data_IF_050387486574
#
_entry.id   IF_050387486574
#
_cell.length_a   1.000
_cell.length_b   1.000
_cell.length_c   1.000
_cell.angle_alpha   90.00
_cell.angle_beta   90.00
_cell.angle_gamma   90.00
#
_symmetry.space_group_name_H-M   'P 1'
#
loop_
_entity.id
_entity.type
_entity.pdbx_description
1 polymer ?
#
# COMPACT_ATOMS: atom_id res chain seq x y z
N UNK A 1 -48.88 24.84 -73.09
CA UNK A 1 -49.58 24.61 -73.36
C UNK A 1 -50.64 25.82 -73.15
N UNK A 2 -51.72 26.40 -74.03
CA UNK A 2 -51.64 27.77 -74.33
C UNK A 2 -52.35 28.48 -73.41
N UNK A 3 -52.04 29.52 -73.13
CA UNK A 3 -53.05 30.67 -72.60
C UNK A 3 -54.44 31.34 -73.73
N UNK A 4 -55.16 31.03 -72.71
CA UNK A 4 -56.58 30.95 -73.43
C UNK A 4 -57.12 32.85 -73.46
N UNK A 5 -57.37 33.39 -73.82
CA UNK A 5 -57.76 34.25 -74.14
C UNK A 5 -59.21 35.09 -74.24
N UNK A 6 -59.93 35.52 -73.29
CA UNK A 6 -61.24 36.14 -73.44
C UNK A 6 -61.58 37.50 -73.03
N UNK A 7 -62.45 38.04 -73.91
CA UNK A 7 -62.28 39.81 -73.59
C UNK A 7 -63.48 40.28 -72.98
N UNK A 8 -63.61 41.05 -71.72
CA UNK A 8 -65.02 41.70 -71.61
C UNK A 8 -65.33 42.83 -72.29
N UNK A 9 -66.66 43.39 -72.66
CA UNK A 9 -66.60 44.05 -73.52
C UNK A 9 -67.59 45.65 -72.73
N UNK A 10 -67.39 46.32 -73.80
CA UNK A 10 -67.69 48.15 -73.60
C UNK A 10 -69.00 48.27 -73.41
N UNK A 11 -68.98 49.95 -72.76
CA UNK A 11 -70.42 50.79 -73.25
C UNK A 11 -71.26 50.49 -72.19
N UNK A 12 -71.70 51.38 -71.16
CA UNK A 12 -73.14 52.51 -71.18
C UNK A 12 -74.17 52.40 -71.82
N UNK A 13 -75.10 52.82 -71.01
CA UNK A 13 -75.58 54.50 -70.55
C UNK A 13 -75.85 54.33 -69.08
N UNK A 14 -76.10 55.71 -68.78
CA UNK A 14 -76.84 56.77 -68.46
C UNK A 14 -77.09 57.77 -69.56
N UNK A 15 -78.29 58.44 -69.34
CA UNK A 15 -79.62 58.81 -68.57
C UNK A 15 -80.69 58.69 -68.36
N UNK A 16 -81.74 59.21 -67.47
CA UNK A 16 -82.83 59.56 -68.09
C UNK A 16 -83.21 60.45 -66.51
N UNK A 17 -84.23 62.13 -66.77
CA UNK A 17 -84.87 62.94 -66.09
C UNK A 17 -86.13 62.35 -66.02
N UNK A 18 -86.75 62.51 -64.70
CA UNK A 18 -88.07 63.26 -64.12
C UNK A 18 -88.30 63.70 -62.94
N UNK A 19 -88.49 64.94 -63.02
CA UNK A 19 -89.51 65.43 -61.93
C UNK A 19 -90.19 67.03 -62.47
N UNK A 20 -91.19 66.46 -62.82
CA UNK A 20 -92.37 68.07 -63.27
C UNK A 20 -93.23 67.08 -62.07
N UNK A 21 -93.46 67.95 -60.72
CA UNK A 21 -94.89 68.84 -60.98
C UNK A 21 -96.08 68.36 -60.21
N UNK A 22 -96.88 68.78 -59.30
CA UNK A 22 -96.67 70.08 -58.40
C UNK A 22 -98.43 69.14 -57.25
N UNK A 23 -98.86 70.45 -56.61
CA UNK A 23 -98.93 71.71 -56.62
C UNK A 23 -99.38 71.76 -54.95
N UNK A 24 -99.06 72.76 -54.32
CA UNK A 24 -99.48 73.67 -53.42
C UNK A 24 -99.91 75.12 -53.31
N UNK A 25 -101.77 74.99 -52.73
CA UNK A 25 -102.56 75.87 -52.82
C UNK A 25 -101.99 77.57 -52.87
N UNK A 26 -102.78 78.44 -53.77
CA UNK A 26 -102.94 79.70 -53.35
C UNK A 26 -104.16 80.42 -52.59
N UNK A 27 -103.91 81.14 -51.56
CA UNK A 27 -104.80 81.77 -50.49
C UNK A 27 -105.42 83.30 -50.96
N UNK A 28 -106.55 82.94 -51.87
CA UNK A 28 -107.76 84.24 -51.62
C UNK A 28 -107.21 85.46 -52.02
N UNK A 29 -107.83 86.46 -52.75
CA UNK A 29 -108.75 87.67 -52.76
C UNK A 29 -109.36 88.16 -54.03
N UNK A 30 -110.16 88.11 -54.96
CA UNK A 30 -111.64 88.83 -53.92
C UNK A 30 -112.96 89.14 -55.33
N UNK A 31 -114.04 89.04 -54.76
CA UNK A 31 -115.06 90.04 -55.44
C UNK A 31 -115.55 89.84 -56.89
N UNK A 32 -116.49 89.58 -57.64
CA UNK A 32 -117.40 90.48 -57.76
C UNK A 32 -118.83 89.08 -57.79
N UNK A 33 -120.49 89.35 -57.63
CA UNK A 33 -121.34 89.22 -58.20
C UNK A 33 -122.14 88.03 -57.91
N UNK A 34 -123.58 88.38 -57.60
CA UNK A 34 -124.40 87.48 -56.64
C UNK A 34 -125.41 86.99 -57.15
N UNK A 35 -126.53 86.08 -57.19
CA UNK A 35 -126.64 85.36 -55.81
C UNK A 35 -127.54 84.16 -56.22
N UNK A 36 -127.73 82.85 -55.78
CA UNK A 36 -128.71 82.02 -55.64
C UNK A 36 -128.79 80.83 -54.61
N UNK A 37 -129.88 80.86 -54.29
CA UNK A 37 -130.18 80.15 -52.74
C UNK A 37 -130.19 79.02 -52.92
N UNK A 38 -129.55 77.98 -52.15
CA UNK A 38 -128.88 76.35 -52.23
C UNK A 38 -128.93 76.30 -50.99
N UNK A 39 -129.12 76.51 -49.94
CA UNK A 39 -128.52 75.69 -48.57
C UNK A 39 -128.77 74.55 -47.80
N UNK A 40 -130.26 74.06 -48.67
CA UNK A 40 -130.91 72.83 -47.92
C UNK A 40 -130.38 71.55 -48.60
N UNK A 41 -129.53 71.59 -49.65
CA UNK A 41 -128.99 70.63 -50.65
C UNK A 41 -127.91 69.98 -50.41
N UNK A 42 -126.97 71.40 -49.83
CA UNK A 42 -125.12 70.48 -49.50
C UNK A 42 -125.55 70.00 -48.11
N UNK A 43 -126.18 70.17 -46.82
CA UNK A 43 -125.80 69.41 -45.94
C UNK A 43 -126.45 68.08 -45.64
N UNK A 44 -126.94 67.66 -47.13
CA UNK A 44 -127.40 66.63 -47.31
C UNK A 44 -126.20 65.72 -48.15
N UNK A 45 -125.98 66.09 -49.21
CA UNK A 45 -124.80 65.79 -49.72
C UNK A 45 -123.55 65.61 -49.15
N UNK A 46 -123.37 66.48 -48.42
CA UNK A 46 -121.87 66.56 -47.65
C UNK A 46 -122.29 65.36 -46.50
N UNK A 47 -123.09 64.67 -45.97
CA UNK A 47 -123.12 63.69 -44.97
C UNK A 47 -122.88 62.38 -46.07
N UNK A 48 -124.11 62.31 -47.07
CA UNK A 48 -123.63 61.03 -48.15
C UNK A 48 -122.31 60.54 -48.62
N UNK A 49 -121.70 61.47 -48.00
CA UNK A 49 -120.16 61.57 -49.02
C UNK A 49 -119.04 61.56 -48.08
N UNK A 50 -119.06 61.72 -47.21
CA UNK A 50 -118.26 61.59 -45.69
C UNK A 50 -118.42 60.06 -45.04
N UNK A 51 -119.25 59.38 -45.17
CA UNK A 51 -119.09 58.22 -45.12
C UNK A 51 -118.39 57.01 -45.69
N UNK A 52 -118.31 57.22 -47.02
CA UNK A 52 -117.25 56.67 -47.94
C UNK A 52 -115.69 57.04 -48.00
N UNK A 53 -115.56 58.23 -47.90
CA UNK A 53 -114.55 58.89 -47.46
C UNK A 53 -113.79 58.12 -46.65
N UNK A 54 -114.63 58.58 -45.35
CA UNK A 54 -113.87 57.43 -43.74
C UNK A 54 -113.65 56.50 -43.90
N UNK A 55 -113.96 55.65 -45.09
CA UNK A 55 -114.10 54.33 -45.67
C UNK A 55 -112.62 53.81 -46.26
N UNK A 56 -112.45 54.87 -47.53
CA UNK A 56 -111.35 55.03 -47.84
C UNK A 56 -110.07 55.53 -47.24
N UNK A 57 -110.06 55.94 -46.27
CA UNK A 57 -109.31 56.92 -45.36
C UNK A 57 -108.56 55.41 -44.86
N UNK A 58 -109.52 54.47 -44.23
CA UNK A 58 -109.07 53.37 -43.04
C UNK A 58 -108.66 52.64 -44.10
N UNK A 59 -108.83 52.39 -45.52
CA UNK A 59 -108.23 51.29 -45.75
C UNK A 59 -106.66 52.11 -46.51
N UNK A 60 -106.48 52.94 -46.70
CA UNK A 60 -105.34 53.56 -47.67
C UNK A 60 -104.42 53.77 -45.84
N UNK A 61 -105.12 53.65 -44.62
CA UNK A 61 -103.93 53.83 -43.57
C UNK A 61 -103.68 52.40 -43.22
N UNK A 62 -104.49 51.66 -43.34
CA UNK A 62 -104.41 50.49 -43.62
C UNK A 62 -103.33 49.59 -44.98
N UNK A 63 -103.51 49.93 -46.09
CA UNK A 63 -102.39 49.60 -47.27
C UNK A 63 -100.74 50.22 -46.42
N UNK A 64 -100.97 51.67 -45.82
CA UNK A 64 -100.00 52.39 -45.18
C UNK A 64 -98.96 51.59 -44.26
N UNK A 65 -99.91 51.14 -43.57
CA UNK A 65 -99.44 50.69 -42.44
C UNK A 65 -98.77 49.17 -42.85
N UNK A 66 -99.38 47.96 -43.84
CA UNK A 66 -99.24 46.89 -45.06
C UNK A 66 -97.53 47.10 -45.35
N UNK A 67 -97.27 48.21 -46.32
CA UNK A 67 -96.72 48.80 -46.59
C UNK A 67 -95.12 49.23 -46.18
N UNK A 68 -95.30 49.88 -44.45
CA UNK A 68 -94.39 49.79 -44.05
C UNK A 68 -93.84 48.34 -43.35
N UNK A 69 -94.71 47.44 -43.46
CA UNK A 69 -94.32 46.28 -42.24
C UNK A 69 -93.50 45.58 -43.61
N UNK A 70 -94.52 45.36 -45.00
CA UNK A 70 -93.51 44.99 -46.17
C UNK A 70 -92.10 45.54 -46.20
N UNK A 71 -91.82 47.18 -46.31
CA UNK A 71 -91.03 47.50 -46.20
C UNK A 71 -89.54 47.24 -45.41
N UNK A 72 -90.39 47.07 -44.14
CA UNK A 72 -89.54 47.20 -42.91
C UNK A 72 -88.78 44.86 -42.79
N UNK A 73 -89.40 44.11 -43.27
CA UNK A 73 -89.45 43.09 -43.78
C UNK A 73 -88.00 43.01 -44.88
N UNK A 74 -88.78 43.98 -46.12
CA UNK A 74 -87.31 43.38 -46.99
C UNK A 74 -86.06 44.29 -46.77
N UNK A 75 -86.15 45.61 -45.96
CA UNK A 75 -84.58 45.63 -45.41
C UNK A 75 -84.18 44.43 -44.63
N UNK A 76 -85.06 44.15 -43.71
CA UNK A 76 -84.33 42.97 -42.91
C UNK A 76 -84.03 41.67 -43.59
N UNK A 77 -84.88 41.48 -44.98
CA UNK A 77 -84.11 40.18 -45.47
C UNK A 77 -82.43 40.69 -46.19
N UNK A 78 -82.65 42.34 -46.98
CA UNK A 78 -81.41 42.38 -47.11
C UNK A 78 -80.37 42.67 -46.48
N UNK A 79 -80.26 42.57 -45.38
CA UNK A 79 -79.22 42.52 -44.45
C UNK A 79 -78.86 41.44 -44.05
N UNK A 80 -80.05 40.55 -44.11
CA UNK A 80 -79.73 39.01 -44.06
C UNK A 80 -78.69 38.11 -45.42
N UNK A 81 -79.52 38.72 -46.71
CA UNK A 81 -78.22 38.37 -47.64
C UNK A 81 -76.95 38.88 -47.84
N UNK A 82 -77.11 39.96 -47.37
CA UNK A 82 -75.83 40.83 -47.52
C UNK A 82 -74.39 39.83 -46.55
N UNK A 83 -75.28 39.69 -45.01
CA UNK A 83 -74.62 38.79 -43.89
C UNK A 83 -73.99 37.22 -44.41
N UNK A 84 -75.13 36.52 -44.87
CA UNK A 84 -75.01 35.51 -45.60
C UNK A 84 -73.94 35.36 -46.87
N UNK A 85 -73.95 36.68 -47.67
CA UNK A 85 -73.22 36.30 -48.89
C UNK A 85 -71.21 36.62 -47.98
N UNK A 86 -71.37 37.69 -47.08
CA UNK A 86 -69.93 37.25 -46.30
C UNK A 86 -69.34 36.48 -45.73
N UNK A 87 -70.52 35.76 -44.92
CA UNK A 87 -70.03 34.19 -44.27
C UNK A 87 -69.76 33.30 -45.69
N UNK A 88 -69.91 33.34 -46.96
CA UNK A 88 -70.01 32.59 -47.80
C UNK A 88 -68.71 32.53 -48.10
N UNK A 89 -68.45 33.39 -48.58
CA UNK A 89 -67.05 34.05 -49.29
C UNK A 89 -66.06 33.82 -47.86
N UNK A 90 -66.43 33.88 -46.66
CA UNK A 90 -65.03 33.45 -45.75
C UNK A 90 -65.03 32.27 -45.81
N UNK A 91 -66.11 31.31 -45.77
CA UNK A 91 -65.86 30.12 -46.06
C UNK A 91 -65.48 29.84 -47.30
N UNK A 92 -65.53 29.95 -48.55
CA UNK A 92 -64.96 29.86 -49.66
C UNK A 92 -63.58 30.06 -50.06
N UNK A 93 -62.69 30.95 -48.51
CA UNK A 93 -61.82 31.31 -49.11
C UNK A 93 -60.81 30.19 -48.01
N UNK A 94 -61.86 29.96 -46.70
CA UNK A 94 -61.30 28.28 -45.57
C UNK A 94 -60.75 27.70 -46.85
N UNK A 95 -62.24 27.26 -47.54
CA UNK A 95 -61.89 25.90 -48.25
C UNK A 95 -60.52 25.41 -49.35
N UNK A 96 -60.10 26.57 -49.59
CA UNK A 96 -59.32 26.78 -50.73
C UNK A 96 -57.72 25.75 -49.67
N UNK A 97 -57.60 26.29 -48.53
CA UNK A 97 -56.39 26.17 -47.44
C UNK A 97 -56.69 24.12 -46.91
N UNK A 98 -58.03 23.48 -47.24
CA UNK A 98 -58.42 22.17 -46.68
C UNK A 98 -58.54 21.81 -48.15
N UNK A 99 -58.53 22.18 -49.35
CA UNK A 99 -58.11 21.38 -50.61
C UNK A 99 -57.35 20.55 -50.56
N UNK A 100 -57.08 19.01 -50.79
CA UNK A 100 -56.68 18.12 -51.06
C UNK A 100 -55.10 18.51 -51.59
N UNK A 101 -55.09 19.09 -52.53
CA UNK A 101 -53.58 19.72 -53.17
C UNK A 101 -52.96 20.78 -52.32
N UNK A 102 -53.71 21.57 -51.63
CA UNK A 102 -52.68 22.58 -50.91
C UNK A 102 -52.13 21.58 -49.60
N UNK A 103 -52.78 20.76 -49.15
CA UNK A 103 -52.61 19.79 -47.79
C UNK A 103 -51.47 19.11 -48.44
N UNK A 104 -51.57 18.24 -49.63
CA UNK A 104 -50.64 17.25 -50.21
C UNK A 104 -49.22 18.15 -50.31
N UNK A 105 -49.26 19.22 -51.07
CA UNK A 105 -47.89 20.26 -51.04
C UNK A 105 -47.35 20.36 -49.56
N UNK A 106 -47.98 20.98 -48.72
CA UNK A 106 -47.45 21.20 -47.51
C UNK A 106 -46.93 19.93 -46.96
N UNK A 107 -47.73 18.42 -46.39
CA UNK A 107 -47.05 17.28 -46.08
C UNK A 107 -45.84 17.17 -47.01
N UNK A 108 -45.90 17.24 -48.62
CA UNK A 108 -44.56 16.94 -49.22
C UNK A 108 -43.26 17.69 -48.80
N UNK A 109 -43.79 18.69 -48.39
CA UNK A 109 -42.75 19.92 -48.09
C UNK A 109 -42.07 19.67 -46.92
N UNK A 110 -42.87 19.49 -45.66
CA UNK A 110 -42.54 18.86 -44.55
C UNK A 110 -41.92 17.91 -44.34
N UNK A 111 -42.34 16.52 -44.96
CA UNK A 111 -41.55 15.49 -45.26
C UNK A 111 -40.03 15.48 -45.96
N UNK A 112 -40.10 16.15 -47.02
CA UNK A 112 -38.38 16.88 -47.43
C UNK A 112 -37.94 17.59 -46.46
N UNK A 113 -38.16 18.45 -45.70
CA UNK A 113 -37.25 18.53 -44.59
C UNK A 113 -37.29 17.49 -43.79
N UNK A 114 -38.09 16.49 -43.23
CA UNK A 114 -37.65 15.75 -42.22
C UNK A 114 -36.38 14.60 -42.88
N UNK A 115 -36.61 14.79 -44.53
CA UNK A 115 -35.58 13.60 -45.01
C UNK A 115 -34.21 14.59 -44.97
N UNK A 116 -34.31 15.55 -45.42
CA UNK A 116 -32.88 16.51 -45.20
C UNK A 116 -32.17 16.65 -43.25
N UNK A 117 -33.58 16.67 -42.61
CA UNK A 117 -32.70 16.38 -41.47
C UNK A 117 -32.12 15.21 -40.94
N UNK A 118 -33.06 13.76 -40.89
CA UNK A 118 -32.45 12.67 -41.16
C UNK A 118 -31.10 12.64 -41.46
N UNK A 119 -31.17 12.77 -43.06
CA UNK A 119 -29.38 12.94 -43.48
C UNK A 119 -28.71 13.44 -42.81
N UNK A 120 -28.80 15.02 -42.37
CA UNK A 120 -27.80 15.30 -41.66
C UNK A 120 -27.35 14.71 -40.28
N UNK A 121 -28.42 14.42 -39.84
CA UNK A 121 -28.24 13.21 -38.58
C UNK A 121 -27.58 12.00 -38.81
N UNK A 122 -27.36 11.58 -39.50
CA UNK A 122 -27.17 10.20 -39.64
C UNK A 122 -25.51 10.66 -40.14
N UNK A 123 -25.23 11.93 -40.94
CA UNK A 123 -24.16 12.27 -41.22
C UNK A 123 -23.02 12.87 -40.27
N UNK A 124 -23.80 13.51 -39.47
CA UNK A 124 -23.37 13.78 -37.63
C UNK A 124 -22.84 12.72 -37.00
N UNK A 125 -24.21 11.78 -37.02
CA UNK A 125 -23.52 10.75 -36.15
C UNK A 125 -22.16 9.56 -36.86
N UNK A 126 -21.88 9.85 -37.97
CA UNK A 126 -20.85 9.04 -38.45
C UNK A 126 -19.43 9.85 -38.31
N UNK A 127 -19.76 11.42 -38.24
CA UNK A 127 -18.80 12.14 -37.89
C UNK A 127 -18.40 12.14 -35.89
N UNK A 128 -19.25 11.80 -35.66
CA UNK A 128 -19.13 11.93 -34.10
C UNK A 128 -18.45 10.49 -33.91
N UNK A 129 -18.87 9.83 -34.62
CA UNK A 129 -18.28 7.76 -34.36
C UNK A 129 -16.56 8.23 -35.07
N UNK A 130 -16.43 8.82 -35.79
CA UNK A 130 -15.06 9.16 -36.65
C UNK A 130 -14.17 9.74 -35.52
N UNK A 131 -14.67 10.63 -34.94
CA UNK A 131 -13.95 11.04 -33.93
C UNK A 131 -13.88 10.87 -32.33
N UNK A 132 -14.60 10.29 -32.15
CA UNK A 132 -14.72 9.41 -30.68
C UNK A 132 -13.55 8.12 -31.33
N UNK A 133 -13.37 7.64 -32.03
CA UNK A 133 -12.23 6.60 -32.70
C UNK A 133 -11.20 6.99 -32.65
N UNK A 134 -10.67 7.98 -33.20
CA UNK A 134 -9.57 9.00 -33.34
C UNK A 134 -8.89 9.27 -31.77
N UNK A 135 -10.26 9.85 -30.78
CA UNK A 135 -9.73 10.50 -29.34
C UNK A 135 -9.24 9.04 -28.77
N UNK A 136 -9.93 8.11 -29.02
CA UNK A 136 -9.72 6.68 -28.50
C UNK A 136 -8.25 5.78 -28.47
N UNK A 137 -7.89 6.18 -29.91
CA UNK A 137 -6.74 5.62 -30.11
C UNK A 137 -5.58 6.45 -29.58
N UNK A 138 -5.46 8.23 -29.70
CA UNK A 138 -4.39 9.05 -29.31
C UNK A 138 -4.73 8.87 -27.64
N UNK A 139 -5.71 8.60 -26.62
CA UNK A 139 -5.78 8.26 -25.26
C UNK A 139 -5.18 6.93 -25.21
N UNK A 140 -5.25 5.69 -25.75
CA UNK A 140 -4.67 4.37 -25.97
C UNK A 140 -3.27 4.56 -26.37
N UNK A 141 -2.21 4.99 -26.89
CA UNK A 141 -1.38 5.83 -27.18
C UNK A 141 -0.64 6.57 -26.48
N UNK A 142 -1.17 7.63 -25.75
CA UNK A 142 -0.45 8.61 -24.17
C UNK A 142 -0.90 7.19 -23.59
N UNK A 143 -1.97 6.66 -22.96
CA UNK A 143 -1.42 6.08 -22.00
C UNK A 143 -0.84 4.49 -21.85
N UNK A 144 -0.39 4.17 -22.93
CA UNK A 144 0.62 2.99 -23.06
C UNK A 144 2.71 3.97 -22.95
N UNK A 145 2.25 5.18 -23.11
CA UNK A 145 3.46 6.31 -23.28
C UNK A 145 3.74 6.47 -21.60
N UNK A 146 2.58 6.28 -20.64
CA UNK A 146 2.38 6.92 -19.48
C UNK A 146 2.81 5.55 -18.71
N UNK A 147 2.56 4.29 -19.35
CA UNK A 147 2.63 3.06 -18.20
C UNK A 147 4.48 3.29 -18.52
N UNK A 148 5.09 3.18 -20.10
CA UNK A 148 6.40 3.00 -20.18
C UNK A 148 7.56 4.01 -19.55
N UNK A 149 6.57 5.37 -19.56
CA UNK A 149 7.41 6.20 -18.51
C UNK A 149 7.26 6.07 -17.05
N UNK A 150 6.69 5.19 -16.23
CA UNK A 150 6.64 5.14 -15.02
C UNK A 150 7.40 3.68 -14.84
N UNK A 151 7.49 2.48 -16.01
CA UNK A 151 8.44 1.38 -15.36
C UNK A 151 9.51 2.17 -15.48
N UNK A 152 10.48 3.06 -16.71
CA UNK A 152 11.33 3.34 -16.19
C UNK A 152 12.03 4.56 -15.19
N UNK A 153 11.03 5.27 -14.94
CA UNK A 153 11.23 5.99 -13.24
C UNK A 153 11.66 4.41 -12.61
N UNK A 154 10.84 3.67 -12.61
CA UNK A 154 10.80 3.00 -11.21
C UNK A 154 12.55 1.87 -11.33
N UNK A 155 12.39 1.57 -12.46
CA UNK A 155 13.79 1.51 -13.01
C UNK A 155 15.12 2.60 -12.67
N UNK A 156 14.80 3.56 -12.81
CA UNK A 156 16.36 4.58 -12.61
C UNK A 156 16.11 5.15 -11.10
N UNK A 157 14.70 4.70 -10.18
CA UNK A 157 15.40 4.64 -8.55
C UNK A 157 16.06 3.75 -8.01
N UNK A 158 15.95 1.97 -9.15
CA UNK A 158 16.17 0.60 -8.21
C UNK A 158 17.85 1.06 -8.89
N UNK A 159 18.25 1.56 -9.86
CA UNK A 159 19.50 1.72 -10.03
C UNK A 159 20.50 3.09 -9.33
N UNK A 160 19.57 4.17 -9.05
CA UNK A 160 19.98 5.12 -7.67
C UNK A 160 19.94 4.71 -6.64
N UNK A 161 19.39 3.87 -6.20
CA UNK A 161 19.32 2.92 -4.83
C UNK A 161 21.14 1.83 -4.77
N UNK A 162 21.06 1.52 -5.83
CA UNK A 162 22.31 0.70 -6.04
C UNK A 162 23.53 1.76 -6.16
N UNK A 163 23.05 2.81 -6.94
CA UNK A 163 24.67 3.63 -6.98
C UNK A 163 25.02 4.57 -5.69
N UNK A 164 23.68 4.83 -4.60
CA UNK A 164 23.47 5.36 -3.29
C UNK A 164 24.72 4.13 -2.49
N UNK A 165 24.07 2.99 -2.62
CA UNK A 165 24.55 2.07 -1.58
C UNK A 165 26.08 1.57 -2.04
N UNK A 166 26.37 1.51 -3.26
CA UNK A 166 28.13 1.90 -3.91
C UNK A 166 29.33 2.81 -3.65
N UNK A 167 28.34 4.19 -3.67
CA UNK A 167 29.10 5.10 -2.81
C UNK A 167 29.42 5.00 -1.54
N UNK A 168 28.21 4.52 -0.62
CA UNK A 168 28.59 4.29 0.81
C UNK A 168 29.36 3.16 0.98
N UNK A 169 29.52 2.46 0.19
CA UNK A 169 30.70 0.94 0.31
C UNK A 169 32.31 1.67 0.50
N UNK A 170 32.08 2.39 -0.85
CA UNK A 170 33.36 2.97 -1.09
C UNK A 170 33.74 3.93 0.14
N UNK A 171 33.19 4.80 0.39
CA UNK A 171 33.43 5.43 1.16
C UNK A 171 34.12 5.19 2.80
N UNK A 172 33.69 3.86 3.20
CA UNK A 172 33.53 2.98 4.02
C UNK A 172 34.84 2.16 3.76
N UNK A 173 35.27 1.27 2.67
CA UNK A 173 36.51 1.40 2.54
C UNK A 173 37.68 2.18 2.56
N UNK A 174 37.42 3.32 1.81
CA UNK A 174 38.00 4.68 2.03
C UNK A 174 38.90 4.96 3.66
N UNK A 175 37.61 5.22 4.45
CA UNK A 175 38.07 5.24 5.55
C UNK A 175 38.75 3.87 6.31
N UNK A 176 38.48 3.22 5.81
CA UNK A 176 39.03 1.85 6.80
C UNK A 176 40.35 1.72 6.43
N UNK A 177 40.82 1.59 5.23
CA UNK A 177 42.14 1.91 4.68
C UNK A 177 43.17 3.49 5.35
N UNK A 178 42.37 4.32 5.30
CA UNK A 178 43.16 5.52 6.01
C UNK A 178 43.25 5.65 7.70
N UNK A 179 42.87 4.47 7.84
CA UNK A 179 43.09 3.87 9.32
C UNK A 179 43.89 2.90 9.82
N UNK A 180 44.09 1.92 8.89
CA UNK A 180 44.81 0.71 8.92
C UNK A 180 45.82 1.32 9.08
N UNK A 181 46.61 1.64 8.42
CA UNK A 181 47.96 2.03 8.45
C UNK A 181 48.21 2.59 10.44
N UNK A 182 47.73 3.41 10.33
CA UNK A 182 47.71 4.17 12.13
C UNK A 182 47.22 2.59 13.26
N UNK A 183 45.84 1.93 12.86
CA UNK A 183 45.83 0.71 13.84
C UNK A 183 47.26 -0.09 13.29
N UNK A 184 47.87 -0.52 12.47
CA UNK A 184 48.66 -1.81 12.01
C UNK A 184 49.91 -0.77 13.08
N UNK A 185 50.54 0.40 12.93
CA UNK A 185 51.26 1.09 13.83
C UNK A 185 51.34 0.37 15.13
N UNK A 186 49.63 0.56 16.28
CA UNK A 186 49.54 0.56 17.11
C UNK A 186 49.71 -1.08 17.50
N UNK A 187 49.33 -1.91 16.72
CA UNK A 187 49.84 -3.39 17.08
C UNK A 187 50.74 -3.98 17.17
N UNK A 188 51.57 -3.07 15.94
CA UNK A 188 53.21 -3.47 15.78
C UNK A 188 53.64 -2.92 17.03
N UNK A 189 53.20 -1.91 17.66
CA UNK A 189 54.20 -1.20 19.03
C UNK A 189 53.37 -2.07 20.13
N UNK A 190 52.60 -2.68 20.05
CA UNK A 190 52.21 -3.47 21.51
C UNK A 190 52.79 -4.64 21.10
N UNK A 191 53.19 -5.56 19.78
CA UNK A 191 53.53 -7.03 20.05
C UNK A 191 55.10 -6.82 19.86
N UNK A 192 55.43 -6.04 19.45
CA UNK A 192 56.76 -5.59 19.54
C UNK A 192 57.40 -5.83 21.37
N UNK A 193 56.29 -4.49 22.21
CA UNK A 193 56.96 -4.94 23.15
C UNK A 193 56.67 -5.99 24.32
N UNK A 194 55.52 -6.76 23.72
CA UNK A 194 54.99 -8.19 23.94
C UNK A 194 56.21 -8.95 23.72
N UNK A 195 56.51 -9.06 22.97
CA UNK A 195 58.19 -9.72 22.34
C UNK A 195 59.41 -9.08 23.40
N UNK A 196 59.95 -7.98 23.38
CA UNK A 196 60.71 -8.12 24.30
C UNK A 196 60.44 -8.31 25.65
N UNK A 197 59.54 -7.98 26.52
CA UNK A 197 59.12 -8.95 27.36
C UNK A 197 59.11 -10.25 27.49
N UNK A 198 58.94 -10.78 26.91
CA UNK A 198 58.63 -12.34 26.52
C UNK A 198 60.45 -12.49 26.48
N UNK A 199 61.11 -12.09 25.75
CA UNK A 199 62.63 -12.34 25.90
C UNK A 199 63.82 -12.06 26.72
N UNK A 200 63.05 -11.01 27.57
CA UNK A 200 63.68 -10.93 28.69
C UNK A 200 63.45 -11.53 29.82
N UNK A 201 62.35 -11.88 29.89
CA UNK A 201 62.13 -13.12 30.60
C UNK A 201 62.90 -14.60 30.29
N UNK A 202 63.10 -14.91 29.24
CA UNK A 202 63.43 -16.25 28.46
C UNK A 202 65.42 -16.29 28.99
N UNK A 203 65.58 -15.21 28.73
CA UNK A 203 66.89 -14.52 29.51
C UNK A 203 67.10 -14.93 30.84
N UNK A 204 66.84 -13.95 31.80
CA UNK A 204 66.26 -14.58 32.81
C UNK A 204 66.12 -15.59 33.54
N UNK A 205 65.52 -16.73 32.71
CA UNK A 205 65.47 -17.79 33.11
C UNK A 205 66.41 -18.80 32.56
N UNK A 206 67.11 -18.75 31.46
CA UNK A 206 68.42 -19.42 30.88
C UNK A 206 69.73 -18.73 32.29
N UNK A 207 69.67 -17.86 32.55
CA UNK A 207 70.78 -17.62 33.43
C UNK A 207 70.60 -18.20 34.76
N UNK A 208 68.95 -18.48 35.33
CA UNK A 208 68.97 -19.22 36.06
C UNK A 208 69.03 -20.77 36.20
N UNK A 209 68.91 -21.38 34.82
CA UNK A 209 69.28 -22.57 34.88
C UNK A 209 70.73 -22.79 34.74
N UNK A 210 71.65 -21.63 34.02
CA UNK A 210 73.06 -21.91 34.41
C UNK A 210 73.64 -22.11 35.02
N UNK A 211 72.85 -21.18 36.12
CA UNK A 211 73.71 -21.29 37.90
C UNK A 211 73.30 -22.78 38.83
N UNK A 212 71.85 -22.81 38.23
CA UNK A 212 71.49 -24.31 38.72
C UNK A 212 72.07 -25.81 38.42
N UNK A 213 72.87 -25.48 37.11
CA UNK A 213 73.62 -26.56 36.63
C UNK A 213 75.27 -26.15 37.21
N UNK A 214 75.90 -25.17 37.36
CA UNK A 214 77.19 -25.32 37.64
C UNK A 214 77.24 -25.27 39.13
N UNK A 215 75.89 -25.39 39.76
CA UNK A 215 75.76 -25.52 41.53
C UNK A 215 75.14 -27.00 41.75
N UNK A 216 75.41 -27.84 40.76
CA UNK A 216 74.74 -29.25 40.70
C UNK A 216 76.10 -30.29 40.91
N UNK A 217 76.96 -30.11 41.44
CA UNK A 217 78.36 -30.89 42.57
C UNK A 217 77.44 -30.97 43.53
N UNK A 218 76.31 -32.06 43.73
CA UNK A 218 75.93 -32.77 44.85
C UNK A 218 76.90 -33.31 45.31
N UNK A 219 78.12 -32.72 46.56
CA UNK A 219 78.80 -33.37 47.77
C UNK A 219 77.73 -34.43 48.42
N UNK A 220 78.26 -35.30 48.22
CA UNK A 220 77.88 -36.46 48.69
C UNK A 220 78.47 -37.15 49.89
N UNK A 221 78.31 -36.56 51.28
CA UNK A 221 78.65 -37.05 52.80
C UNK A 221 78.39 -38.43 52.64
N UNK A 222 79.17 -38.76 52.69
CA UNK A 222 79.31 -40.36 53.43
C UNK A 222 79.61 -40.54 54.78
N UNK A 223 80.34 -40.13 55.30
CA UNK A 223 80.56 -39.91 57.15
C UNK A 223 80.17 -38.55 57.02
N UNK A 224 79.61 -38.61 58.85
CA UNK A 224 78.73 -37.75 59.63
C UNK A 224 80.37 -37.04 60.27
N UNK A 225 79.96 -36.22 61.03
CA UNK A 225 80.88 -35.48 61.63
C UNK A 225 82.17 -35.93 63.11
N UNK A 226 81.25 -36.91 63.55
CA UNK A 226 81.55 -38.21 64.19
C UNK A 226 82.71 -39.36 63.76
N UNK A 227 82.82 -39.45 61.84
CA UNK A 227 83.32 -40.28 61.57
C UNK A 227 82.35 -41.41 61.11
N UNK A 228 81.37 -41.67 61.46
CA UNK A 228 80.61 -42.68 61.38
C UNK A 228 79.33 -42.57 59.99
N UNK A 229 79.89 -43.83 59.17
CA UNK A 229 78.79 -43.90 58.26
C UNK A 229 77.37 -42.92 58.28
N UNK A 230 76.99 -42.09 57.26
CA UNK A 230 75.81 -41.14 57.21
C UNK A 230 74.74 -42.74 57.13
N UNK A 231 73.56 -42.07 57.11
CA UNK A 231 72.63 -43.38 57.53
C UNK A 231 71.88 -43.66 56.41
N UNK A 232 72.35 -42.73 55.08
CA UNK A 232 72.25 -42.69 53.67
C UNK A 232 73.11 -43.89 53.55
N UNK A 233 73.66 -43.87 53.89
CA UNK A 233 74.80 -44.95 53.41
C UNK A 233 74.81 -46.52 54.16
N UNK A 234 73.86 -46.28 55.39
CA UNK A 234 73.74 -47.44 56.29
C UNK A 234 72.78 -48.33 55.75
N UNK A 235 71.47 -47.57 55.18
CA UNK A 235 70.37 -47.73 54.94
C UNK A 235 70.56 -48.40 53.67
N UNK A 236 71.09 -47.84 52.92
CA UNK A 236 71.38 -48.34 51.00
C UNK A 236 72.89 -49.43 51.89
N UNK A 237 73.11 -49.56 52.81
CA UNK A 237 74.34 -51.40 53.05
C UNK A 237 72.97 -51.95 53.71
N UNK A 238 71.89 -51.67 54.69
CA UNK A 238 71.36 -52.82 54.85
C UNK A 238 70.10 -53.19 53.73
N UNK A 239 70.02 -52.22 52.86
CA UNK A 239 68.80 -52.84 51.59
C UNK A 239 69.57 -53.57 51.10
N UNK A 240 71.14 -53.29 50.34
CA UNK A 240 72.06 -53.80 49.70
C UNK A 240 72.08 -55.97 50.57
N UNK A 241 72.23 -55.60 51.52
CA UNK A 241 72.47 -56.88 52.56
C UNK A 241 70.79 -57.68 52.41
N UNK A 242 69.82 -57.11 52.50
CA UNK A 242 68.12 -57.52 52.08
C UNK A 242 68.47 -57.96 50.58
N UNK A 243 68.79 -57.65 49.88
CA UNK A 243 68.37 -58.16 48.43
C UNK A 243 69.90 -59.13 48.14
N UNK A 244 70.11 -59.79 49.52
CA UNK A 244 71.49 -60.97 49.30
C UNK A 244 72.67 -60.83 48.69
N UNK A 245 73.05 -59.25 49.07
CA UNK A 245 74.41 -58.79 48.24
C UNK A 245 75.25 -59.51 49.02
N UNK A 246 76.40 -60.38 48.71
CA UNK A 246 77.60 -60.63 49.39
C UNK A 246 78.54 -59.40 50.02
N UNK A 247 78.43 -59.87 51.61
CA UNK A 247 79.06 -58.59 52.49
C UNK A 247 79.92 -58.00 51.43
N UNK A 248 80.61 -58.47 51.14
CA UNK A 248 81.94 -57.80 50.71
C UNK A 248 82.11 -57.19 49.14
N UNK A 249 80.77 -57.59 48.62
CA UNK A 249 80.66 -56.68 47.34
C UNK A 249 79.73 -55.61 47.62
N UNK A 250 79.12 -55.22 48.69
CA UNK A 250 78.52 -54.25 49.08
C UNK A 250 78.56 -52.94 48.64
N UNK A 251 80.24 -52.89 48.93
CA UNK A 251 80.81 -50.91 48.84
C UNK A 251 81.45 -51.32 47.10
N UNK A 252 81.39 -52.34 46.26
CA UNK A 252 81.92 -52.47 44.93
C UNK A 252 80.55 -52.01 44.33
N UNK A 253 79.18 -52.69 44.54
CA UNK A 253 77.97 -52.00 44.10
C UNK A 253 77.76 -50.59 44.44
N UNK A 254 77.54 -50.29 45.38
CA UNK A 254 77.51 -48.83 45.49
C UNK A 254 78.39 -47.96 44.88
N UNK A 255 79.52 -48.02 44.30
CA UNK A 255 80.73 -47.83 43.49
C UNK A 255 80.29 -47.62 42.28
N UNK A 256 79.82 -49.26 41.58
CA UNK A 256 79.68 -49.11 40.58
C UNK A 256 78.24 -48.62 40.28
N UNK A 257 77.44 -48.27 40.71
CA UNK A 257 75.54 -47.39 40.90
C UNK A 257 76.69 -46.18 40.29
N UNK A 258 77.18 -45.50 41.30
CA UNK A 258 77.48 -43.96 42.27
C UNK A 258 78.36 -43.54 40.47
N UNK A 259 79.30 -44.65 40.07
CA UNK A 259 79.72 -44.28 38.73
C UNK A 259 79.08 -44.03 37.56
N UNK A 260 78.30 -44.65 37.43
CA UNK A 260 77.38 -44.94 36.16
C UNK A 260 76.10 -43.95 36.05
N UNK A 261 75.15 -43.70 37.29
CA UNK A 261 74.11 -43.11 37.66
C UNK A 261 74.58 -41.59 37.00
N UNK A 262 75.50 -41.50 38.77
CA UNK A 262 75.53 -40.24 39.06
C UNK A 262 76.93 -39.38 38.30
N UNK A 263 77.70 -40.36 37.58
CA UNK A 263 78.84 -39.76 37.16
C UNK A 263 80.28 -39.24 38.50
N UNK A 264 79.75 -39.80 39.87
CA UNK A 264 80.65 -39.64 41.00
C UNK A 264 81.74 -40.80 41.22
N UNK A 265 82.72 -40.61 41.39
CA UNK A 265 83.55 -41.40 41.76
C UNK A 265 84.14 -41.15 43.46
N UNK A 266 83.87 -42.32 44.19
CA UNK A 266 84.24 -42.44 46.23
C UNK A 266 85.63 -43.07 46.07
N UNK A 267 86.37 -42.17 46.82
CA UNK A 267 87.56 -42.89 47.58
C UNK A 267 87.05 -43.84 48.00
N UNK A 268 88.94 -45.11 48.72
CA UNK A 268 88.45 -46.14 49.48
C UNK A 268 88.31 -46.28 51.16
N UNK A 269 88.32 -44.83 51.36
CA UNK A 269 87.68 -44.36 52.62
C UNK A 269 86.33 -44.19 52.40
N UNK A 270 85.60 -43.85 51.28
CA UNK A 270 84.39 -43.21 51.40
C UNK A 270 83.27 -44.11 51.93
N UNK A 271 83.62 -45.31 51.42
CA UNK A 271 82.62 -46.93 51.56
C UNK A 271 83.37 -47.45 52.51
N UNK A 272 81.82 -47.94 53.39
CA UNK A 272 82.02 -49.10 54.44
C UNK A 272 83.38 -50.18 53.90
N UNK A 273 84.07 -50.58 54.68
CA UNK A 273 84.40 -52.23 54.83
C UNK A 273 83.80 -52.92 55.05
N UNK A 274 84.68 -54.18 54.67
CA UNK A 274 83.83 -55.40 55.00
C UNK A 274 83.57 -55.73 56.36
N UNK A 275 83.78 -55.65 57.35
CA UNK A 275 83.97 -55.23 58.74
C UNK A 275 82.96 -54.35 58.78
N UNK A 276 82.99 -53.35 59.01
CA UNK A 276 82.15 -52.39 58.91
C UNK A 276 81.01 -52.49 58.34
N UNK A 277 80.40 -53.18 57.48
CA UNK A 277 79.20 -53.67 56.55
C UNK A 277 79.11 -54.68 57.54
N UNK A 278 79.68 -55.34 57.77
CA UNK A 278 78.90 -56.82 58.59
C UNK A 278 78.78 -56.08 60.34
N UNK A 279 79.36 -54.78 61.01
CA UNK A 279 78.91 -54.30 62.26
C UNK A 279 77.20 -53.44 62.32
N UNK A 280 77.69 -53.02 60.60
CA UNK A 280 76.17 -51.85 60.62
C UNK A 280 74.95 -53.37 60.49
N UNK A 281 75.21 -54.36 59.81
CA UNK A 281 74.01 -55.68 59.52
C UNK A 281 73.90 -56.05 61.12
N UNK A 282 74.91 -56.53 61.70
CA UNK A 282 75.01 -56.88 63.57
C UNK A 282 74.31 -55.48 63.97
N UNK A 283 74.04 -54.03 64.02
CA UNK A 283 73.52 -53.66 64.72
C UNK A 283 72.38 -53.14 64.06
N UNK A 284 71.70 -53.39 62.72
CA UNK A 284 70.51 -53.49 62.05
C UNK A 284 69.65 -54.41 62.76
N UNK A 285 70.33 -55.50 62.67
CA UNK A 285 69.77 -56.83 63.58
C UNK A 285 69.32 -56.73 65.03
N UNK A 286 70.38 -56.24 65.69
CA UNK A 286 69.88 -55.52 67.14
C UNK A 286 69.22 -54.79 67.15
N UNK A 287 69.11 -53.73 66.70
CA UNK A 287 67.86 -53.12 66.72
C UNK A 287 66.25 -53.26 66.70
N UNK A 288 66.43 -54.19 64.86
CA UNK A 288 65.48 -54.79 64.75
C UNK A 288 64.78 -55.49 65.88
N UNK A 289 65.35 -56.53 66.60
CA UNK A 289 65.53 -57.62 67.62
C UNK A 289 64.82 -56.83 68.78
N UNK A 290 65.69 -55.51 69.61
CA UNK A 290 64.54 -54.65 69.98
C UNK A 290 63.69 -54.53 69.96
N UNK A 291 63.19 -53.68 68.87
CA UNK A 291 62.25 -53.03 68.25
C UNK A 291 61.44 -53.71 68.24
N UNK A 292 61.20 -55.48 68.16
CA UNK A 292 60.55 -56.58 67.90
C UNK A 292 60.34 -56.43 69.58
N UNK A 293 61.11 -57.26 69.76
CA UNK A 293 60.77 -57.53 71.24
C UNK A 293 60.41 -56.23 72.18
N UNK A 294 60.43 -54.75 72.09
CA UNK A 294 59.43 -53.57 72.80
C UNK A 294 58.00 -53.84 72.22
N UNK A 295 57.64 -54.08 70.89
CA UNK A 295 56.57 -54.17 70.21
C UNK A 295 55.78 -55.60 71.19
N UNK A 296 56.57 -56.48 71.17
CA UNK A 296 55.92 -57.66 71.90
C UNK A 296 55.83 -57.64 72.86
N UNK A 297 56.63 -56.94 74.20
CA UNK A 297 56.11 -56.93 75.75
C UNK A 297 54.83 -55.89 75.26
N UNK A 298 54.31 -54.38 74.61
CA UNK A 298 53.51 -53.76 73.83
C UNK A 298 52.11 -54.02 74.31
N UNK A 299 52.31 -55.88 73.47
CA UNK A 299 50.91 -56.18 73.23
C UNK A 299 50.38 -57.42 74.47
N UNK A 300 49.42 -56.82 74.91
CA UNK A 300 49.05 -57.42 76.16
C UNK A 300 48.71 -59.30 76.00
N UNK A 301 48.65 -59.50 74.49
CA UNK A 301 48.04 -60.15 74.44
C UNK A 301 48.82 -61.56 73.91
N UNK A 302 50.17 -61.25 74.13
CA UNK A 302 51.21 -62.07 73.47
C UNK A 302 51.83 -63.29 74.29
N UNK A 303 51.59 -64.32 73.71
CA UNK A 303 51.58 -65.44 74.82
C UNK A 303 50.39 -66.65 75.46
N UNK A 304 49.22 -65.37 74.74
CA UNK A 304 47.93 -65.78 75.42
C UNK A 304 47.42 -66.79 74.21
N UNK A 305 46.85 -67.91 74.53
CA UNK A 305 46.09 -68.50 73.60
C UNK A 305 44.70 -68.30 73.14
N UNK A 306 44.07 -68.36 71.97
CA UNK A 306 43.07 -68.11 71.24
C UNK A 306 41.95 -67.98 72.49
N UNK A 307 41.95 -68.75 73.54
CA UNK A 307 40.88 -69.36 74.77
C UNK A 307 41.35 -68.34 75.38
N UNK A 308 42.37 -67.51 75.85
CA UNK A 308 42.54 -66.29 77.08
C UNK A 308 43.16 -66.66 78.04
N UNK A 309 44.08 -68.68 77.72
CA UNK A 309 45.04 -69.35 78.65
C UNK A 309 46.11 -68.98 78.39
N UNK A 310 47.19 -68.44 79.71
CA UNK A 310 48.56 -68.27 79.37
C UNK A 310 49.11 -69.51 79.55
N UNK A 311 50.19 -69.80 78.53
CA UNK A 311 50.64 -71.39 78.48
C UNK A 311 51.40 -71.22 79.59
N UNK A 312 51.19 -71.71 81.25
CA UNK A 312 52.29 -71.56 82.58
C UNK A 312 53.36 -72.95 82.36
N UNK A 313 54.67 -72.49 81.87
CA UNK A 313 55.26 -73.66 82.30
C UNK A 313 55.31 -74.50 83.46
N UNK A 314 54.76 -75.43 84.09
CA UNK A 314 55.12 -76.11 84.57
C UNK A 314 56.30 -76.66 85.06
N UNK A 315 57.23 -76.25 86.08
CA UNK A 315 58.19 -76.85 86.30
C UNK A 315 58.45 -78.07 87.51
N UNK A 316 58.26 -79.31 87.07
CA UNK A 316 58.48 -80.53 87.71
C UNK A 316 59.45 -80.72 87.89
N UNK A 317 60.18 -80.25 88.86
CA UNK A 317 61.00 -80.86 89.48
C UNK A 317 60.71 -82.37 90.66
N UNK A 318 60.52 -83.35 89.19
CA UNK A 318 60.92 -84.99 89.90
C UNK A 318 61.49 -85.01 91.30
N UNK A 319 60.94 -85.24 92.57
CA UNK A 319 61.47 -85.95 93.37
C UNK A 319 60.89 -87.08 92.92
N UNK A 320 62.46 -87.88 93.05
CA UNK A 320 62.55 -89.28 93.18
C UNK A 320 64.31 -89.39 93.44
#
# INVERSE_FOLDING_TARGET
>A
MPEVNVPFPKEFPAPMSTIEEYPQDDFAQSENLPPLDIQAEVDSQAATTRVPLSEKEKKLNRLSYLMSVKQRTVAQLNSEISDLQTKLKDRGERKVHYQKKYVSLREASKNKTIENLRAKVKILQNQKKTYVSQTDKKLGKKNSDIAAFQERIAQLERDLASMSQRARREQRLKSYYKTLPSVAKVWKSRTGREISKLNNYIKVLEDRLLQTENNGQTLIDTKGEDGTFSDDVRLAVIELLGLEVAVHKVSPVIQAVAKHVFKHKFKPCDLPGRMTVLRISDEGQYLTKCLYADKLHACSHFGENKDGTRRKKVNTRRQH
#
